data_IF_357666856652
#
_entry.id   IF_357666856652
#
_cell.length_a   1.000
_cell.length_b   1.000
_cell.length_c   1.000
_cell.angle_alpha   90.00
_cell.angle_beta   90.00
_cell.angle_gamma   90.00
#
_symmetry.space_group_name_H-M   'P 1'
#
loop_
_entity.id
_entity.type
_entity.pdbx_description
1 polymer ?
#
# COMPACT_ATOMS: atom_id res chain seq x y z
N UNK A 1 47.11 -49.33 -23.54
CA UNK A 1 47.08 -48.03 -22.28
C UNK A 1 45.87 -47.98 -21.64
N UNK A 2 44.56 -47.87 -21.82
CA UNK A 2 43.48 -46.85 -21.92
C UNK A 2 42.81 -47.97 -20.32
N UNK A 3 43.07 -49.38 -20.19
CA UNK A 3 42.42 -49.81 -19.07
C UNK A 3 42.88 -49.82 -17.68
N UNK A 4 44.24 -49.42 -17.48
CA UNK A 4 44.77 -48.98 -16.17
C UNK A 4 44.91 -47.78 -16.07
N UNK A 5 44.36 -46.12 -16.44
CA UNK A 5 43.95 -45.15 -16.46
C UNK A 5 42.76 -45.17 -15.60
N UNK A 6 41.62 -45.39 -16.69
CA UNK A 6 40.22 -46.18 -15.81
C UNK A 6 40.15 -46.41 -14.34
N UNK A 7 41.14 -47.33 -14.01
CA UNK A 7 41.18 -47.60 -12.85
C UNK A 7 41.56 -46.54 -11.71
N UNK A 8 42.56 -45.88 -12.18
CA UNK A 8 42.88 -44.65 -10.72
C UNK A 8 41.30 -43.85 -10.65
N UNK A 9 40.58 -42.96 -11.77
CA UNK A 9 39.57 -42.42 -11.30
C UNK A 9 39.17 -43.10 -10.75
N UNK A 10 38.37 -44.48 -11.07
CA UNK A 10 37.29 -45.14 -9.61
C UNK A 10 38.16 -45.15 -8.27
N UNK A 11 39.31 -45.46 -8.39
CA UNK A 11 39.75 -45.26 -7.14
C UNK A 11 39.99 -43.99 -6.28
N UNK A 12 39.82 -42.97 -6.96
CA UNK A 12 39.95 -41.54 -6.29
C UNK A 12 38.24 -41.48 -6.03
N UNK A 13 37.06 -41.40 -6.60
CA UNK A 13 35.86 -41.60 -6.89
C UNK A 13 35.21 -42.52 -5.54
N UNK A 14 35.98 -43.94 -5.27
CA UNK A 14 35.06 -45.02 -4.20
C UNK A 14 36.04 -44.21 -2.85
N UNK A 15 37.68 -43.40 -2.70
CA UNK A 15 38.13 -42.85 -1.79
C UNK A 15 37.34 -41.87 -1.33
N UNK A 16 36.87 -40.56 -2.28
CA UNK A 16 36.13 -39.59 -1.86
C UNK A 16 34.37 -39.97 -1.54
N UNK A 17 34.05 -41.18 -1.65
CA UNK A 17 32.48 -41.57 -1.58
C UNK A 17 32.24 -41.63 0.26
N UNK A 18 32.75 -41.78 1.10
CA UNK A 18 33.05 -41.68 2.28
C UNK A 18 32.68 -40.54 2.94
N UNK A 19 31.53 -40.39 3.62
CA UNK A 19 31.44 -39.55 4.79
C UNK A 19 32.42 -38.51 5.30
N UNK A 20 33.34 -39.90 5.95
CA UNK A 20 34.58 -39.17 7.00
C UNK A 20 35.86 -38.38 5.97
N UNK A 21 35.73 -38.92 5.13
CA UNK A 21 37.17 -38.55 4.02
C UNK A 21 36.68 -37.47 3.67
N UNK A 22 35.81 -37.28 2.74
CA UNK A 22 35.57 -35.74 2.82
C UNK A 22 35.01 -34.76 3.90
N UNK A 23 34.90 -35.27 5.14
CA UNK A 23 35.13 -34.35 6.26
C UNK A 23 36.69 -33.84 6.43
N UNK A 24 37.83 -34.64 6.29
CA UNK A 24 38.76 -34.69 6.46
C UNK A 24 39.66 -33.42 5.25
N UNK A 25 38.74 -33.42 4.06
CA UNK A 25 39.23 -33.11 2.82
C UNK A 25 38.69 -31.79 2.96
N UNK A 26 37.49 -31.87 3.47
CA UNK A 26 36.85 -30.50 4.64
C UNK A 26 37.77 -29.21 4.58
N UNK A 27 38.12 -30.42 6.38
CA UNK A 27 38.96 -29.54 7.42
C UNK A 27 40.25 -29.19 6.94
N UNK A 28 40.57 -30.17 5.96
CA UNK A 28 42.43 -29.53 5.22
C UNK A 28 41.67 -28.29 4.33
N UNK A 29 41.01 -28.08 4.12
CA UNK A 29 40.30 -26.70 2.91
C UNK A 29 39.96 -25.57 3.84
N UNK A 30 39.63 -25.94 4.98
CA UNK A 30 39.07 -24.82 5.72
C UNK A 30 40.39 -24.10 6.88
N UNK A 31 41.36 -25.32 7.25
CA UNK A 31 41.95 -25.05 8.35
C UNK A 31 43.41 -25.45 7.46
N UNK A 32 43.73 -25.38 6.45
CA UNK A 32 45.37 -25.85 5.44
C UNK A 32 45.72 -26.78 6.78
N UNK A 33 47.12 -27.38 6.69
CA UNK A 33 47.60 -28.32 7.31
C UNK A 33 47.95 -28.69 8.24
N UNK A 34 47.37 -29.74 8.72
CA UNK A 34 47.34 -30.29 10.24
C UNK A 34 47.42 -31.76 10.97
N UNK A 35 48.73 -31.68 11.58
CA UNK A 35 48.74 -33.13 12.26
C UNK A 35 48.18 -33.85 12.36
N UNK A 36 47.80 -34.95 12.78
CA UNK A 36 47.10 -36.20 13.11
C UNK A 36 45.68 -35.79 14.17
N UNK A 37 46.43 -35.55 15.01
CA UNK A 37 45.70 -34.99 16.24
C UNK A 37 44.51 -34.18 16.17
N UNK A 38 45.21 -33.13 15.58
CA UNK A 38 44.24 -32.07 15.29
C UNK A 38 43.01 -32.73 14.35
N UNK A 39 43.18 -33.03 13.29
CA UNK A 39 42.39 -33.56 12.38
C UNK A 39 41.50 -34.50 13.11
N UNK A 40 42.36 -35.17 13.79
CA UNK A 40 40.61 -36.61 14.49
C UNK A 40 40.27 -35.82 15.50
N UNK A 41 40.66 -34.25 16.13
CA UNK A 41 39.79 -33.41 17.16
C UNK A 41 38.43 -32.79 16.37
N UNK A 42 39.08 -32.40 14.97
CA UNK A 42 38.38 -31.64 14.15
C UNK A 42 36.65 -32.45 14.10
N UNK A 43 37.13 -34.02 13.73
CA UNK A 43 36.01 -34.55 13.49
C UNK A 43 35.44 -35.32 14.76
N UNK A 44 36.18 -34.86 15.64
CA UNK A 44 35.08 -35.52 17.20
C UNK A 44 35.61 -36.68 17.39
N UNK A 45 36.12 -37.34 16.62
CA UNK A 45 36.80 -38.86 16.98
C UNK A 45 37.43 -39.33 17.98
N UNK A 46 37.39 -39.99 19.10
CA UNK A 46 37.70 -40.52 20.13
C UNK A 46 38.97 -41.14 19.76
N UNK A 47 40.31 -40.63 20.09
CA UNK A 47 41.45 -40.77 20.23
C UNK A 47 42.06 -42.33 20.84
N UNK A 48 41.65 -43.04 21.83
CA UNK A 48 41.56 -44.40 22.29
C UNK A 48 40.77 -45.29 21.56
N UNK A 49 39.95 -45.02 20.99
CA UNK A 49 38.36 -46.17 20.44
C UNK A 49 38.47 -45.91 18.88
N UNK A 50 38.62 -44.77 17.98
CA UNK A 50 39.09 -44.38 16.51
C UNK A 50 40.26 -44.19 16.11
N UNK A 51 41.05 -44.06 16.90
CA UNK A 51 42.88 -44.55 16.00
C UNK A 51 42.95 -45.12 14.94
N UNK A 52 42.34 -46.55 15.22
CA UNK A 52 42.76 -47.34 13.45
C UNK A 52 41.69 -47.07 12.82
N UNK A 53 40.72 -46.38 13.21
CA UNK A 53 39.62 -46.56 11.87
C UNK A 53 39.85 -45.17 11.09
N UNK A 54 40.62 -43.87 11.60
CA UNK A 54 40.56 -43.03 11.49
C UNK A 54 41.60 -43.32 10.47
N UNK A 55 43.14 -43.72 10.95
CA UNK A 55 44.19 -44.08 10.41
C UNK A 55 43.81 -44.68 9.04
N UNK A 56 42.61 -45.94 8.93
CA UNK A 56 42.18 -46.59 7.85
C UNK A 56 41.77 -45.67 6.36
N UNK A 57 41.19 -44.22 6.94
CA UNK A 57 40.58 -43.21 6.15
C UNK A 57 41.73 -42.35 5.57
N UNK A 58 42.72 -41.72 6.61
CA UNK A 58 43.93 -40.81 6.37
C UNK A 58 44.85 -41.89 5.38
N UNK A 59 44.97 -43.03 5.27
CA UNK A 59 45.92 -43.66 4.62
C UNK A 59 45.01 -44.61 3.19
N UNK A 60 44.05 -44.56 2.77
CA UNK A 60 43.03 -44.52 1.79
C UNK A 60 43.27 -43.23 1.52
N UNK A 61 42.84 -41.73 1.90
CA UNK A 61 43.18 -40.58 1.38
C UNK A 61 44.60 -40.09 0.72
N UNK A 62 45.72 -40.76 1.19
CA UNK A 62 46.99 -40.52 0.69
C UNK A 62 47.79 -41.76 -0.01
N UNK A 63 47.13 -43.20 -0.62
CA UNK A 63 47.14 -43.83 -1.35
C UNK A 63 46.13 -43.24 -2.93
N UNK A 64 45.62 -42.49 -2.59
CA UNK A 64 44.64 -41.96 -3.93
C UNK A 64 45.26 -40.62 -3.88
N UNK A 65 46.25 -40.27 -3.41
CA UNK A 65 46.96 -38.56 -3.57
C UNK A 65 45.99 -37.34 -4.09
N UNK A 66 44.97 -37.51 -2.21
CA UNK A 66 44.14 -36.99 -2.28
C UNK A 66 44.17 -35.76 -1.34
N UNK A 67 45.18 -36.39 -0.33
CA UNK A 67 46.17 -35.62 0.56
C UNK A 67 47.57 -35.95 0.61
N UNK A 68 48.19 -35.07 0.73
CA UNK A 68 49.71 -35.41 1.24
C UNK A 68 50.29 -35.44 2.21
N UNK A 69 51.21 -35.64 2.80
CA UNK A 69 51.98 -35.54 4.38
C UNK A 69 53.47 -34.91 3.84
N UNK A 70 53.47 -33.47 4.38
CA UNK A 70 54.84 -33.15 4.59
C UNK A 70 55.99 -33.47 5.90
N UNK A 71 56.80 -34.32 5.51
CA UNK A 71 57.75 -35.48 5.94
C UNK A 71 58.79 -34.49 7.06
N UNK A 72 58.60 -33.34 6.82
CA UNK A 72 59.19 -32.47 8.48
C UNK A 72 58.14 -31.77 9.32
N UNK A 73 57.73 -31.17 8.87
CA UNK A 73 56.36 -30.78 9.41
C UNK A 73 55.16 -31.80 10.49
N UNK A 74 55.16 -33.08 9.47
CA UNK A 74 54.44 -34.01 9.94
C UNK A 74 53.26 -33.80 10.07
N UNK A 75 52.50 -32.58 9.17
CA UNK A 75 51.45 -32.10 8.70
C UNK A 75 50.99 -32.89 7.48
N UNK A 76 49.25 -32.86 7.20
CA UNK A 76 48.77 -33.68 6.00
C UNK A 76 48.31 -32.48 5.55
N UNK A 77 48.31 -32.45 4.27
CA UNK A 77 48.14 -31.01 3.27
C UNK A 77 47.05 -31.81 1.96
N UNK A 78 46.03 -30.91 1.75
CA UNK A 78 45.36 -31.23 0.39
C UNK A 78 46.32 -31.07 -0.99
N UNK A 79 45.99 -32.17 -1.35
CA UNK A 79 46.63 -32.02 -3.03
C UNK A 79 45.89 -30.96 -3.90
N UNK A 80 46.38 -30.74 -5.29
CA UNK A 80 45.50 -29.87 -6.00
C UNK A 80 44.47 -30.84 -6.70
N UNK A 81 44.38 -32.55 -6.55
CA UNK A 81 43.34 -33.45 -6.96
C UNK A 81 42.48 -33.46 -5.58
N UNK A 82 42.95 -33.40 -4.68
CA UNK A 82 41.89 -33.52 -3.42
C UNK A 82 41.23 -32.04 -3.39
N UNK A 83 41.77 -30.46 -3.58
CA UNK A 83 41.18 -29.63 -3.93
C UNK A 83 39.55 -29.66 -5.33
N UNK A 84 39.97 -30.05 -6.87
CA UNK A 84 39.50 -30.44 -7.58
C UNK A 84 38.03 -31.55 -7.30
N UNK A 85 38.31 -32.44 -6.16
CA UNK A 85 37.27 -33.33 -5.42
C UNK A 85 36.55 -33.02 -4.82
N UNK A 86 36.91 -31.93 -3.89
CA UNK A 86 35.92 -30.66 -2.96
C UNK A 86 34.83 -30.12 -4.01
N UNK A 87 35.84 -29.44 -5.03
CA UNK A 87 34.82 -28.65 -5.98
C UNK A 87 33.70 -29.37 -6.26
N UNK A 88 33.82 -30.68 -6.70
CA UNK A 88 32.92 -31.40 -7.81
C UNK A 88 32.15 -31.82 -6.89
N UNK A 89 32.72 -32.16 -5.50
CA UNK A 89 31.32 -32.57 -4.70
C UNK A 89 30.61 -31.58 -3.88
N UNK A 90 31.11 -30.23 -4.14
CA UNK A 90 30.17 -29.26 -3.45
C UNK A 90 29.27 -28.62 -4.76
N UNK A 91 29.56 -28.98 -5.59
CA UNK A 91 29.04 -28.79 -7.21
C UNK A 91 27.50 -29.95 -7.13
N UNK A 92 28.18 -31.01 -7.02
CA UNK A 92 27.16 -31.91 -6.89
C UNK A 92 25.96 -31.65 -5.64
N UNK A 93 26.28 -31.48 -4.65
CA UNK A 93 25.54 -31.02 -3.25
C UNK A 93 24.76 -30.09 -4.05
N UNK A 94 25.01 -28.55 -4.01
CA UNK A 94 24.30 -27.64 -4.68
C UNK A 94 23.11 -28.00 -5.84
N UNK A 95 23.57 -28.94 -6.49
CA UNK A 95 22.18 -29.17 -7.52
C UNK A 95 21.64 -30.22 -6.67
N UNK A 96 21.99 -31.74 -5.85
CA UNK A 96 21.12 -32.67 -5.12
C UNK A 96 20.18 -31.86 -4.44
N UNK A 97 20.72 -30.68 -3.31
CA UNK A 97 20.37 -30.04 -2.44
C UNK A 97 18.55 -29.26 -3.56
N UNK A 98 17.59 -29.79 -3.00
CA UNK A 98 16.34 -29.26 -3.13
C UNK A 98 16.15 -27.79 -2.76
N UNK A 99 16.20 -27.21 -3.77
CA UNK A 99 16.05 -25.18 -3.02
C UNK A 99 15.37 -24.98 -2.24
N UNK A 100 15.04 -25.14 -0.52
CA UNK A 100 14.27 -24.36 0.53
C UNK A 100 13.29 -23.58 -0.65
N UNK A 101 11.96 -24.07 -0.65
CA UNK A 101 11.04 -23.69 -1.03
C UNK A 101 10.40 -22.55 -0.28
N UNK A 102 11.20 -21.43 -0.51
CA UNK A 102 10.99 -19.96 -0.08
C UNK A 102 9.42 -19.19 0.12
N UNK A 103 8.96 -19.02 1.00
CA UNK A 103 7.64 -19.19 1.15
C UNK A 103 7.65 -17.50 1.37
N UNK A 104 6.50 -16.73 0.33
CA UNK A 104 6.18 -15.72 0.52
C UNK A 104 4.48 -15.79 1.54
N UNK A 105 3.83 -15.14 2.29
CA UNK A 105 2.97 -14.53 3.40
C UNK A 105 2.19 -13.73 1.90
N UNK A 106 1.02 -13.39 0.81
CA UNK A 106 0.63 -12.69 0.17
C UNK A 106 0.03 -11.56 0.99
N UNK A 107 -0.41 -10.33 -0.18
CA UNK A 107 -0.87 -9.15 0.46
C UNK A 107 -2.36 -9.75 0.93
N UNK A 108 -3.09 -11.08 0.36
CA UNK A 108 -4.14 -11.48 0.90
C UNK A 108 -3.96 -12.41 2.36
N UNK A 109 -2.95 -12.70 3.20
CA UNK A 109 -2.55 -13.12 3.94
C UNK A 109 -2.31 -14.56 4.23
N UNK A 110 -2.42 -15.40 2.80
CA UNK A 110 -2.24 -17.09 2.19
C UNK A 110 -0.87 -16.63 2.07
N UNK A 111 -0.15 -18.15 2.65
CA UNK A 111 1.38 -18.54 2.50
C UNK A 111 1.36 -19.30 1.17
N UNK A 112 2.04 -18.52 0.18
CA UNK A 112 2.46 -19.27 -1.28
C UNK A 112 3.73 -19.45 -1.57
N UNK A 113 4.12 -20.49 -2.57
CA UNK A 113 5.60 -20.31 -3.01
C UNK A 113 5.82 -19.11 -3.66
N UNK A 114 7.58 -18.71 -3.49
CA UNK A 114 7.73 -17.78 -4.13
C UNK A 114 8.10 -17.91 -6.16
N UNK A 115 7.29 -16.94 -6.57
CA UNK A 115 7.24 -16.92 -8.12
C UNK A 115 8.04 -15.53 -8.35
N UNK A 116 9.04 -15.81 -9.04
CA UNK A 116 9.63 -14.82 -9.54
C UNK A 116 8.53 -13.90 -10.56
N UNK A 117 7.78 -14.93 -11.73
CA UNK A 117 6.85 -13.91 -12.45
C UNK A 117 6.11 -13.26 -12.27
N UNK A 118 5.35 -13.44 -10.58
CA UNK A 118 4.62 -12.50 -9.84
C UNK A 118 5.33 -10.45 -9.84
N UNK A 119 6.54 -10.66 -9.84
CA UNK A 119 7.35 -10.11 -9.68
C UNK A 119 7.47 -9.42 -10.68
N UNK A 120 8.10 -9.98 -12.35
CA UNK A 120 7.85 -9.34 -13.23
C UNK A 120 6.46 -8.93 -13.55
N UNK A 121 5.78 -9.77 -13.61
CA UNK A 121 4.00 -9.55 -13.99
C UNK A 121 3.83 -7.85 -13.01
N UNK A 122 4.43 -7.35 -11.71
CA UNK A 122 3.93 -6.68 -11.13
C UNK A 122 4.54 -5.51 -11.66
N UNK A 123 5.62 -5.60 -12.07
CA UNK A 123 6.61 -4.45 -13.01
C UNK A 123 6.39 -3.98 -14.27
N UNK A 124 5.98 -5.33 -14.90
CA UNK A 124 4.99 -4.85 -16.05
C UNK A 124 3.35 -3.91 -15.60
N UNK A 125 2.77 -4.64 -14.17
CA UNK A 125 1.33 -3.78 -15.32
C UNK A 125 1.48 -2.43 -14.36
N UNK A 126 1.98 -2.50 -13.09
CA UNK A 126 2.22 -1.52 -12.32
C UNK A 126 3.20 -0.13 -12.71
N UNK A 127 4.03 -0.33 -13.41
CA UNK A 127 4.89 0.43 -13.75
C UNK A 127 5.18 0.90 -15.26
N UNK A 128 4.45 -0.25 -16.06
CA UNK A 128 4.60 0.03 -17.53
C UNK A 128 6.04 -0.31 -18.28
N UNK A 129 6.99 -1.03 -17.17
CA UNK A 129 8.54 -1.19 -17.07
C UNK A 129 8.72 -2.03 -18.77
N UNK A 130 9.38 -2.03 -19.61
CA UNK A 130 9.41 -2.81 -20.60
C UNK A 130 10.09 -4.41 -19.91
N UNK A 131 9.42 -5.83 -20.87
CA UNK A 131 9.65 -7.18 -20.75
C UNK A 131 10.67 -7.30 -20.27
N UNK A 132 11.90 -6.90 -20.97
CA UNK A 132 13.26 -7.42 -21.10
C UNK A 132 14.18 -6.71 -19.58
N UNK A 133 13.85 -5.96 -19.58
CA UNK A 133 14.50 -4.77 -18.15
C UNK A 133 13.31 -5.12 -16.71
N UNK A 134 11.95 -5.83 -16.87
CA UNK A 134 11.60 -6.23 -15.15
C UNK A 134 12.31 -7.55 -15.39
N UNK A 135 12.35 -8.37 -16.29
CA UNK A 135 13.11 -9.92 -15.94
C UNK A 135 14.16 -9.85 -15.10
N UNK A 136 15.49 -8.75 -16.00
CA UNK A 136 16.31 -8.63 -15.50
C UNK A 136 16.30 -7.70 -13.41
N UNK A 137 15.73 -6.84 -13.56
CA UNK A 137 15.29 -6.54 -12.22
C UNK A 137 14.86 -7.86 -11.43
N UNK A 138 14.05 -8.74 -11.43
CA UNK A 138 13.00 -9.47 -11.12
C UNK A 138 14.09 -10.72 -10.99
N UNK A 139 15.44 -11.47 -11.59
CA UNK A 139 16.32 -12.18 -11.39
C UNK A 139 17.58 -11.34 -10.35
N UNK A 140 17.29 -10.37 -10.28
CA UNK A 140 18.35 -9.70 -9.29
C UNK A 140 17.68 -9.19 -7.89
N UNK A 141 16.37 -9.71 -7.93
CA UNK A 141 15.55 -9.49 -6.64
C UNK A 141 16.17 -10.99 -6.50
N UNK A 142 15.06 -11.69 -7.18
CA UNK A 142 15.37 -13.59 -6.75
C UNK A 142 16.70 -13.73 -6.15
N UNK A 143 17.52 -13.27 -6.77
CA UNK A 143 19.04 -13.55 -6.21
C UNK A 143 19.24 -12.87 -5.20
N UNK A 144 18.66 -11.62 -4.57
CA UNK A 144 19.25 -10.89 -3.22
C UNK A 144 18.49 -11.37 -2.25
N UNK A 145 17.06 -11.97 -2.80
CA UNK A 145 16.36 -12.87 -1.60
C UNK A 145 16.59 -14.00 -1.38
N UNK A 146 16.92 -14.91 -1.96
CA UNK A 146 17.52 -16.18 -1.93
C UNK A 146 18.64 -16.20 -0.93
N UNK A 147 19.59 -14.99 -1.23
CA UNK A 147 20.81 -14.94 0.24
C UNK A 147 20.21 -14.77 1.73
N UNK A 148 19.20 -13.91 1.54
CA UNK A 148 18.55 -14.37 2.81
C UNK A 148 18.26 -15.58 3.85
N UNK A 149 18.57 -15.34 4.62
CA UNK A 149 18.10 -16.73 5.76
C UNK A 149 16.82 -17.12 6.53
N UNK A 150 16.25 -15.66 5.82
CA UNK A 150 14.56 -15.91 6.21
C UNK A 150 13.68 -17.08 6.12
N UNK A 151 12.84 -17.50 7.11
CA UNK A 151 12.02 -18.45 6.86
C UNK A 151 10.77 -18.27 6.34
N UNK A 152 10.38 -17.09 6.38
CA UNK A 152 9.29 -17.02 5.13
C UNK A 152 10.01 -15.38 4.64
N UNK A 153 8.80 -14.95 3.58
CA UNK A 153 8.85 -13.27 3.17
C UNK A 153 7.38 -12.66 3.04
N UNK A 154 7.59 -11.59 3.18
CA UNK A 154 5.87 -11.06 2.88
C UNK A 154 6.04 -10.02 1.60
N UNK A 155 5.16 -10.07 0.95
CA UNK A 155 4.97 -9.26 -0.26
C UNK A 155 5.41 -7.98 -0.29
N UNK A 156 5.18 -7.39 0.60
CA UNK A 156 5.83 -6.00 1.27
C UNK A 156 7.58 -6.00 0.98
N UNK A 157 7.82 -6.60 1.76
CA UNK A 157 8.84 -7.32 1.50
C UNK A 157 9.97 -7.41 0.82
N UNK A 158 8.96 -7.84 -0.42
CA UNK A 158 9.47 -8.40 -1.47
C UNK A 158 9.44 -7.11 -2.06
N UNK A 159 8.44 -6.28 -2.64
CA UNK A 159 8.34 -4.95 -3.20
C UNK A 159 9.46 -4.03 -2.24
N UNK A 160 9.76 -4.08 -0.99
CA UNK A 160 10.99 -3.73 -0.68
C UNK A 160 12.27 -3.86 -1.02
N UNK A 161 12.50 -4.60 -1.08
CA UNK A 161 13.87 -5.26 -2.19
C UNK A 161 13.70 -4.92 -3.34
N UNK A 162 12.86 -4.78 -4.13
CA UNK A 162 12.81 -4.28 -6.15
C UNK A 162 12.69 -3.01 -5.47
N UNK A 163 12.30 -2.14 -5.32
CA UNK A 163 12.81 -0.81 -4.83
C UNK A 163 14.01 -0.49 -4.33
N UNK A 164 14.33 -0.90 -3.51
CA UNK A 164 15.94 -0.68 -3.58
C UNK A 164 16.60 -0.90 -4.50
N UNK A 165 16.52 -2.19 -5.33
CA UNK A 165 17.13 -2.41 -7.00
C UNK A 165 16.81 -1.64 -7.98
N UNK A 166 15.65 -1.08 -7.76
CA UNK A 166 15.38 0.38 -8.78
C UNK A 166 15.88 1.46 -8.38
N UNK A 167 16.11 1.99 -7.06
CA UNK A 167 17.19 3.10 -6.80
C UNK A 167 18.99 2.72 -6.97
N UNK A 168 19.29 1.53 -7.04
CA UNK A 168 20.38 0.91 -7.26
C UNK A 168 20.90 1.38 -8.41
N UNK A 169 19.55 1.16 -9.33
CA UNK A 169 20.16 0.82 -10.99
C UNK A 169 19.73 2.52 -11.34
N UNK A 170 19.55 3.48 -10.51
CA UNK A 170 18.97 4.86 -11.14
C UNK A 170 17.77 4.86 -11.85
N UNK A 171 17.06 3.52 -11.69
CA UNK A 171 15.73 3.65 -12.43
C UNK A 171 14.43 4.11 -11.46
N UNK A 172 14.64 5.58 -10.64
CA UNK A 172 13.72 6.44 -9.86
C UNK A 172 12.11 6.30 -10.56
N UNK A 173 11.95 6.34 -11.50
CA UNK A 173 10.28 6.99 -12.36
C UNK A 173 9.93 5.56 -11.94
N UNK A 174 10.50 4.33 -12.23
CA UNK A 174 9.67 2.88 -12.08
C UNK A 174 9.44 2.51 -10.18
N UNK A 175 10.49 3.10 -9.40
CA UNK A 175 10.31 3.34 -8.40
C UNK A 175 9.12 3.80 -7.28
N UNK A 176 9.18 5.32 -8.00
CA UNK A 176 7.83 5.97 -7.87
C UNK A 176 6.05 5.68 -7.73
N UNK A 177 6.15 4.69 -9.00
CA UNK A 177 5.13 4.17 -9.66
C UNK A 177 4.25 3.06 -8.64
N UNK A 178 5.85 2.05 -8.05
CA UNK A 178 5.63 0.80 -6.91
C UNK A 178 5.93 0.96 -6.03
N UNK A 179 5.76 2.74 -5.45
CA UNK A 179 5.90 3.24 -3.94
C UNK A 179 4.42 3.20 -3.16
N UNK A 180 4.33 2.22 -1.96
CA UNK A 180 3.38 1.83 -0.97
C UNK A 180 2.45 2.85 -0.42
N UNK A 181 1.71 3.36 -0.51
CA UNK A 181 0.77 4.50 0.55
C UNK A 181 0.68 3.55 1.67
N UNK A 182 0.72 4.55 2.65
CA UNK A 182 0.22 4.07 4.03
C UNK A 182 0.98 5.09 5.27
N UNK A 183 0.66 4.54 6.65
CA UNK A 183 1.40 4.92 7.52
C UNK A 183 2.41 3.75 8.16
N UNK A 184 3.42 4.42 8.57
CA UNK A 184 3.91 3.79 9.51
C UNK A 184 3.61 2.87 10.58
N UNK A 185 4.19 1.89 11.13
CA UNK A 185 3.51 1.16 12.22
C UNK A 185 3.22 2.15 13.67
N UNK A 186 4.42 2.76 14.15
CA UNK A 186 4.17 3.52 15.19
C UNK A 186 3.45 4.85 14.93
N UNK A 187 3.26 5.05 13.39
CA UNK A 187 2.41 6.52 13.93
C UNK A 187 0.84 6.38 14.08
N UNK A 188 0.30 5.16 13.37
CA UNK A 188 -1.11 4.43 13.64
C UNK A 188 -1.21 4.12 14.87
N UNK A 189 -0.22 3.75 15.68
CA UNK A 189 -0.41 3.14 17.10
C UNK A 189 -0.46 4.39 18.19
N UNK A 190 -0.15 5.89 17.80
CA UNK A 190 0.02 7.12 18.20
C UNK A 190 -1.47 7.41 18.22
N UNK A 191 -2.07 7.40 16.69
CA UNK A 191 -3.03 7.94 16.48
C UNK A 191 -4.14 7.04 17.33
N UNK A 192 -4.23 5.75 17.43
CA UNK A 192 -4.56 5.38 18.34
C UNK A 192 -4.62 5.11 19.80
N UNK A 193 -3.76 6.15 20.63
CA UNK A 193 -3.84 6.07 21.45
C UNK A 193 -4.32 7.66 22.01
N UNK A 194 -4.07 8.12 21.13
CA UNK A 194 -4.88 9.98 21.50
C UNK A 194 -6.38 9.50 21.18
N UNK A 195 -7.18 8.48 21.43
CA UNK A 195 -8.33 8.24 20.88
C UNK A 195 -9.23 8.63 22.57
N UNK A 196 -8.50 9.15 23.36
CA UNK A 196 -9.12 9.70 24.42
C UNK A 196 -9.73 11.25 24.12
N UNK A 197 -9.31 11.81 23.66
CA UNK A 197 -9.34 13.01 22.85
C UNK A 197 -10.17 13.00 21.22
N UNK A 198 -10.37 12.22 20.60
CA UNK A 198 -10.93 12.07 19.22
C UNK A 198 -11.83 10.99 19.08
N UNK A 199 -12.92 11.28 18.14
CA UNK A 199 -14.30 10.62 18.11
C UNK A 199 -13.64 8.86 17.35
N UNK A 200 -13.93 8.12 17.03
CA UNK A 200 -13.15 7.00 16.58
C UNK A 200 -13.27 7.17 14.82
N UNK A 201 -14.35 8.02 14.53
CA UNK A 201 -14.28 8.26 13.04
C UNK A 201 -13.41 9.05 12.43
N UNK A 202 -13.00 10.48 13.40
CA UNK A 202 -11.71 11.18 12.91
C UNK A 202 -10.31 10.52 12.84
N UNK A 203 -10.23 9.03 13.47
CA UNK A 203 -8.96 8.16 13.15
C UNK A 203 -9.25 7.17 11.71
N UNK A 204 -10.14 6.96 11.18
CA UNK A 204 -10.47 6.46 9.99
C UNK A 204 -9.92 7.59 8.80
N UNK A 205 -10.57 8.76 9.19
CA UNK A 205 -10.48 10.06 8.36
C UNK A 205 -8.98 10.53 8.08
N UNK A 206 -8.55 10.39 9.37
CA UNK A 206 -6.36 11.25 9.41
C UNK A 206 -6.04 9.81 8.56
N UNK A 207 -6.19 8.71 9.04
CA UNK A 207 -5.45 7.58 8.05
C UNK A 207 -5.71 8.09 6.61
N UNK A 208 -6.92 7.83 5.87
CA UNK A 208 -7.35 7.93 4.65
C UNK A 208 -6.93 8.98 3.95
N UNK A 209 -6.76 10.07 4.88
CA UNK A 209 -6.30 11.51 4.50
C UNK A 209 -4.98 11.36 4.11
N UNK A 210 -4.34 10.84 5.27
CA UNK A 210 -2.76 10.92 4.85
C UNK A 210 -2.11 9.90 3.78
N UNK A 211 -2.80 8.81 3.44
CA UNK A 211 -2.69 7.90 1.69
C UNK A 211 -3.12 8.64 0.86
N UNK A 212 -4.71 9.48 1.26
CA UNK A 212 -4.67 10.17 -0.10
C UNK A 212 -3.83 11.56 -0.61
N UNK A 213 -3.51 12.02 0.75
CA UNK A 213 -2.58 13.27 0.27
C UNK A 213 -1.31 12.69 -0.64
N UNK A 214 -0.90 11.39 -0.54
CA UNK A 214 0.52 10.97 -0.53
C UNK A 214 0.47 10.53 -2.04
N UNK A 215 -0.55 9.60 -2.04
CA UNK A 215 -1.06 9.73 -3.84
C UNK A 215 -1.29 11.36 -4.58
N UNK A 216 -2.45 11.76 -4.26
CA UNK A 216 -1.96 12.97 -5.03
C UNK A 216 -0.61 13.88 -5.11
N UNK A 217 0.19 13.83 -4.29
CA UNK A 217 1.78 14.19 -3.92
C UNK A 217 2.37 13.64 -5.08
N UNK A 218 2.52 12.41 -5.15
CA UNK A 218 3.27 11.34 -5.86
C UNK A 218 2.40 11.17 -7.41
N UNK A 219 1.27 11.03 -7.83
CA UNK A 219 0.90 10.87 -8.97
C UNK A 219 -0.06 11.73 -9.51
N UNK A 220 -0.34 12.91 -8.38
CA UNK A 220 -1.65 13.69 -9.43
C UNK A 220 -0.86 14.97 -9.66
N UNK A 221 0.26 15.90 -8.86
CA UNK A 221 0.61 16.77 -8.94
C UNK A 221 2.00 16.79 -9.97
N UNK A 222 2.05 17.77 -10.59
CA UNK A 222 3.77 17.83 -11.00
C UNK A 222 4.54 17.67 -10.12
N UNK A 223 6.14 17.50 -10.39
CA UNK A 223 7.06 16.97 -9.11
C UNK A 223 7.24 18.40 -8.41
N UNK A 224 7.47 19.33 -9.26
CA UNK A 224 8.04 20.29 -8.91
C UNK A 224 7.07 20.99 -8.02
N UNK A 225 5.63 21.12 -8.56
CA UNK A 225 4.77 21.17 -7.46
C UNK A 225 4.51 20.80 -6.10
N UNK A 226 4.78 19.26 -5.83
CA UNK A 226 4.82 18.62 -5.12
C UNK A 226 6.24 19.14 -3.91
N UNK A 227 7.19 19.37 -4.45
CA UNK A 227 8.03 19.60 -4.06
C UNK A 227 8.35 21.05 -3.38
N UNK A 228 8.09 21.72 -3.89
CA UNK A 228 7.14 22.99 -3.44
C UNK A 228 6.31 23.02 -2.55
N UNK A 229 5.45 22.47 -2.32
CA UNK A 229 4.76 22.13 -1.24
C UNK A 229 4.90 21.94 0.02
N UNK A 230 5.64 20.38 -0.15
CA UNK A 230 6.56 19.39 0.74
C UNK A 230 7.21 20.77 1.43
N UNK A 231 8.58 21.57 0.82
CA UNK A 231 9.42 22.12 1.27
C UNK A 231 8.92 23.59 2.32
N UNK A 232 7.44 23.91 1.61
CA UNK A 232 6.68 24.96 2.19
C UNK A 232 6.25 26.25 1.57
N UNK A 233 7.56 26.28 0.26
CA UNK A 233 7.06 27.18 -0.43
C UNK A 233 6.13 27.83 -1.07
N UNK A 234 4.86 26.31 -1.32
CA UNK A 234 3.67 26.33 -1.88
C UNK A 234 2.83 25.69 -0.69
N UNK A 235 1.26 26.17 -0.37
CA UNK A 235 0.53 25.58 0.02
C UNK A 235 -0.31 25.43 -0.38
N UNK A 236 -0.67 24.31 -0.40
CA UNK A 236 -1.75 23.50 -1.48
C UNK A 236 -2.76 22.85 0.00
N UNK A 237 -4.08 23.33 0.06
CA UNK A 237 -5.00 22.95 1.23
C UNK A 237 -5.77 21.68 0.01
N UNK A 238 -6.11 20.53 1.30
CA UNK A 238 -6.98 19.65 0.84
C UNK A 238 -6.63 18.38 -0.24
N UNK A 239 -5.54 18.36 -0.11
CA UNK A 239 -4.94 17.73 -1.17
C UNK A 239 -5.28 16.01 -0.88
N UNK A 240 -5.98 15.12 0.02
CA UNK A 240 -6.53 14.25 0.14
C UNK A 240 -8.18 14.38 -0.47
N UNK A 241 -8.63 15.62 -0.91
CA UNK A 241 -10.07 15.43 -1.08
C UNK A 241 -9.59 15.66 -2.75
N UNK A 242 -8.45 16.56 -3.51
CA UNK A 242 -8.69 17.14 -4.88
C UNK A 242 -9.29 15.60 -5.40
N UNK A 243 -8.83 14.70 -5.27
CA UNK A 243 -9.65 13.48 -6.76
C UNK A 243 -10.47 12.83 -6.28
N UNK A 244 -11.51 13.35 -5.40
CA UNK A 244 -12.64 12.88 -5.29
C UNK A 244 -13.90 14.08 -5.17
N UNK A 245 -13.83 14.80 -4.53
CA UNK A 245 -14.97 15.91 -4.58
C UNK A 245 -14.33 17.24 -4.61
N UNK A 246 -15.30 18.51 -5.09
CA UNK A 246 -15.26 19.29 -5.30
C UNK A 246 -15.05 20.58 -3.86
N UNK A 247 -14.19 21.22 -4.35
CA UNK A 247 -13.98 22.08 -2.72
C UNK A 247 -15.23 22.66 -2.12
N UNK A 248 -15.95 23.14 -3.28
CA UNK A 248 -17.58 24.31 -2.56
C UNK A 248 -18.29 24.07 -3.92
N UNK A 249 -19.99 24.46 -3.12
CA UNK A 249 -20.88 24.03 -4.23
C UNK A 249 -22.09 24.98 -3.82
N UNK A 250 -22.68 25.56 -5.12
CA UNK A 250 -23.88 26.24 -4.53
C UNK A 250 -24.78 25.66 -4.77
N UNK A 251 -25.84 25.75 -4.30
CA UNK A 251 -27.37 24.52 -4.37
C UNK A 251 -28.09 25.81 -5.18
N UNK A 252 -28.68 25.33 -6.02
CA UNK A 252 -29.97 25.80 -6.75
C UNK A 252 -31.17 25.02 -6.06
N UNK A 253 -31.88 25.66 -5.28
CA UNK A 253 -32.99 25.18 -4.24
C UNK A 253 -34.30 24.50 -5.60
N UNK A 254 -34.58 25.85 -6.09
CA UNK A 254 -35.39 25.55 -7.49
C UNK A 254 -35.38 24.47 -8.26
N UNK A 255 -34.40 23.96 -8.56
CA UNK A 255 -34.19 22.38 -9.22
C UNK A 255 -34.97 21.55 -8.07
N UNK A 256 -34.34 21.19 -7.25
CA UNK A 256 -35.04 20.48 -6.04
C UNK A 256 -36.60 20.58 -5.64
N UNK A 257 -37.18 21.99 -5.50
CA UNK A 257 -38.40 22.36 -5.01
C UNK A 257 -39.43 21.68 -6.33
N UNK A 258 -39.10 21.97 -7.74
CA UNK A 258 -39.39 21.44 -8.94
C UNK A 258 -39.61 20.07 -9.01
N UNK A 259 -38.76 19.13 -8.85
CA UNK A 259 -38.39 17.90 -8.74
C UNK A 259 -38.13 16.99 -8.08
N UNK A 260 -38.60 17.55 -6.38
CA UNK A 260 -37.98 16.28 -5.60
C UNK A 260 -36.11 16.54 -4.93
N UNK A 261 -36.49 15.32 -4.53
CA UNK A 261 -34.77 14.88 -4.23
C UNK A 261 -34.72 13.50 -4.38
N UNK A 262 -34.38 12.75 -5.88
CA UNK A 262 -34.46 11.50 -6.00
C UNK A 262 -33.25 10.95 -6.06
N UNK A 263 -33.11 9.75 -4.65
CA UNK A 263 -32.16 9.43 -4.34
C UNK A 263 -31.88 8.03 -5.00
N UNK A 264 -33.19 7.63 -5.74
CA UNK A 264 -32.81 5.83 -6.07
C UNK A 264 -32.39 5.85 -6.75
N UNK A 265 -31.90 6.59 -7.76
CA UNK A 265 -30.63 6.35 -8.93
C UNK A 265 -29.13 6.43 -8.21
N UNK A 266 -28.63 6.61 -7.16
CA UNK A 266 -27.53 6.67 -6.49
C UNK A 266 -27.63 5.52 -5.71
N UNK A 267 -28.76 5.46 -4.93
CA UNK A 267 -28.92 4.36 -3.71
C UNK A 267 -30.30 3.55 -4.11
N UNK A 268 -30.69 2.65 -4.86
CA UNK A 268 -32.03 1.95 -4.97
C UNK A 268 -32.52 1.75 -3.42
N UNK A 269 -31.75 1.33 -2.03
CA UNK A 269 -32.60 1.17 -0.68
C UNK A 269 -33.03 3.01 -0.44
N UNK A 270 -32.86 3.88 -0.59
CA UNK A 270 -33.02 5.15 -0.24
C UNK A 270 -34.19 6.09 -1.27
N UNK A 271 -35.12 6.12 -0.31
CA UNK A 271 -36.59 6.77 -0.56
C UNK A 271 -36.44 8.11 -1.56
N UNK A 272 -37.16 8.22 -2.71
CA UNK A 272 -37.39 9.11 -3.64
C UNK A 272 -38.04 10.30 -2.25
N UNK A 273 -38.01 11.61 -2.40
CA UNK A 273 -38.46 13.27 -1.74
C UNK A 273 -39.12 13.63 -2.79
N UNK A 274 -40.49 13.27 -2.71
CA UNK A 274 -41.82 14.41 -3.71
C UNK A 274 -41.20 15.55 -3.43
N UNK A 275 -41.71 16.50 -4.78
CA UNK A 275 -41.05 18.11 -4.30
C UNK A 275 -42.50 18.81 -3.04
N UNK A 276 -41.32 19.46 -2.05
CA UNK A 276 -42.09 20.25 -1.01
C UNK A 276 -43.64 21.09 -1.00
N UNK A 277 -44.75 20.03 0.00
CA UNK A 277 -46.22 20.89 -0.20
C UNK A 277 -46.37 21.67 1.14
N UNK A 278 -45.14 22.32 1.64
CA UNK A 278 -45.09 23.33 2.38
C UNK A 278 -43.84 24.06 3.02
N UNK A 279 -43.62 24.55 3.77
CA UNK A 279 -42.55 25.13 4.37
C UNK A 279 -41.57 24.81 5.05
N UNK A 280 -42.56 23.73 6.09
CA UNK A 280 -41.78 23.03 6.63
C UNK A 280 -41.10 21.73 5.81
N UNK A 281 -41.69 20.98 4.49
CA UNK A 281 -41.21 20.32 3.74
C UNK A 281 -40.40 20.72 2.76
N UNK A 282 -39.96 21.99 2.60
CA UNK A 282 -39.23 22.78 1.57
C UNK A 282 -37.63 22.88 2.65
N UNK A 283 -38.06 23.45 3.69
CA UNK A 283 -37.11 23.64 4.69
C UNK A 283 -36.41 22.19 4.99
N UNK A 284 -37.42 21.06 5.14
CA UNK A 284 -36.40 19.90 5.61
C UNK A 284 -36.15 18.85 4.49
N UNK A 285 -36.36 18.92 3.18
CA UNK A 285 -35.27 19.05 2.35
C UNK A 285 -34.31 20.05 1.93
N UNK A 286 -34.63 21.14 2.08
CA UNK A 286 -33.17 21.83 1.99
C UNK A 286 -32.10 21.35 3.25
N UNK A 287 -32.57 21.45 4.11
CA UNK A 287 -31.53 20.39 5.41
C UNK A 287 -30.70 19.26 4.48
N UNK A 288 -32.12 18.22 3.86
CA UNK A 288 -31.29 16.79 3.40
C UNK A 288 -30.42 17.14 2.60
N UNK A 289 -30.27 17.87 1.59
CA UNK A 289 -29.86 18.22 0.26
C UNK A 289 -28.48 19.15 1.06
N UNK A 290 -28.26 19.65 2.21
CA UNK A 290 -27.00 20.07 2.92
C UNK A 290 -26.81 18.79 3.56
N UNK A 291 -27.15 17.82 4.42
CA UNK A 291 -26.68 16.56 4.66
C UNK A 291 -25.93 15.19 3.81
N UNK A 292 -26.64 15.63 2.49
CA UNK A 292 -25.84 14.55 1.22
C UNK A 292 -24.93 15.53 0.80
N UNK A 293 -24.95 16.74 0.73
CA UNK A 293 -23.95 17.47 -0.14
C UNK A 293 -22.71 17.25 0.81
N UNK A 294 -22.36 17.38 2.06
CA UNK A 294 -21.90 17.31 3.03
C UNK A 294 -20.51 16.24 3.04
N UNK A 295 -20.97 15.18 2.22
CA UNK A 295 -20.11 13.70 2.34
C UNK A 295 -19.64 14.04 1.19
N UNK A 296 -20.08 14.73 0.08
CA UNK A 296 -19.62 15.13 -1.53
C UNK A 296 -18.53 16.18 -1.39
N UNK A 297 -18.86 17.31 -0.45
CA UNK A 297 -17.68 18.50 -0.41
C UNK A 297 -17.32 18.44 0.24
N UNK A 298 -16.25 18.82 -0.13
CA UNK A 298 -14.48 19.26 1.27
C UNK A 298 -14.76 20.95 1.90
N UNK A 299 -14.78 21.90 1.18
CA UNK A 299 -14.52 23.32 2.25
C UNK A 299 -16.41 23.80 2.58
N UNK A 300 -17.17 23.98 1.50
CA UNK A 300 -18.55 24.87 1.83
C UNK A 300 -19.04 25.09 0.70
N UNK A 301 -20.62 24.54 1.58
CA UNK A 301 -21.89 24.53 0.50
C UNK A 301 -22.66 25.79 0.98
N UNK A 302 -22.92 26.39 -0.12
CA UNK A 302 -23.92 27.66 -0.03
C UNK A 302 -25.37 27.59 -0.72
N UNK A 303 -26.11 27.94 0.08
CA UNK A 303 -27.47 28.28 -0.20
C UNK A 303 -27.49 29.85 -0.78
N UNK A 304 -27.75 29.86 -2.32
CA UNK A 304 -27.49 31.44 -2.63
C UNK A 304 -29.55 32.09 -2.73
N UNK A 305 -29.80 32.99 -2.80
CA UNK A 305 -31.42 33.24 -2.61
C UNK A 305 -31.90 32.97 -2.02
N UNK A 306 -31.75 32.24 -0.18
CA UNK A 306 -32.29 31.37 0.22
C UNK A 306 -33.62 31.43 0.88
N UNK A 307 -33.96 33.24 1.34
CA UNK A 307 -34.97 33.42 1.65
C UNK A 307 -35.99 33.51 0.49
N UNK A 308 -35.30 34.03 -0.62
CA UNK A 308 -36.60 34.69 -1.80
C UNK A 308 -36.87 32.95 -2.72
N UNK A 309 -36.24 31.88 -2.33
CA UNK A 309 -36.79 30.67 -3.08
C UNK A 309 -37.37 29.93 -2.15
N UNK A 310 -37.40 30.34 -1.10
CA UNK A 310 -38.41 29.92 0.01
C UNK A 310 -39.71 30.54 0.24
N UNK A 311 -39.95 31.88 -0.39
CA UNK A 311 -40.79 32.92 0.03
C UNK A 311 -42.11 32.31 -0.60
N UNK A 312 -42.10 31.59 -1.93
CA UNK A 312 -44.09 31.32 -1.81
C UNK A 312 -44.15 30.13 -1.12
N UNK A 313 -43.65 29.34 -0.18
CA UNK A 313 -44.00 28.64 0.76
C UNK A 313 -44.28 29.55 2.24
N UNK A 314 -43.84 30.38 2.39
CA UNK A 314 -44.35 31.17 2.96
C UNK A 314 -45.67 32.23 3.27
N UNK A 315 -46.22 32.25 1.95
CA UNK A 315 -47.46 32.52 1.65
C UNK A 315 -48.72 32.15 2.54
N UNK A 316 -49.45 33.13 3.04
CA UNK A 316 -50.47 32.52 3.78
C UNK A 316 -49.65 32.25 4.79
N UNK A 317 -48.54 31.73 5.07
CA UNK A 317 -48.02 31.12 6.93
C UNK A 317 -48.14 32.04 7.89
N UNK A 318 -48.91 32.04 9.00
CA UNK A 318 -48.61 32.78 10.18
C UNK A 318 -47.12 33.42 10.38
N UNK A 319 -46.56 34.83 10.44
CA UNK A 319 -45.13 34.97 10.86
C UNK A 319 -44.86 33.95 12.05
N UNK A 320 -45.26 34.40 12.93
CA UNK A 320 -44.79 33.53 14.31
C UNK A 320 -44.26 32.17 14.20
N UNK A 321 -45.32 31.49 13.13
CA UNK A 321 -44.70 30.02 12.60
C UNK A 321 -43.57 29.83 11.42
N UNK A 322 -43.30 31.06 10.75
CA UNK A 322 -42.63 30.96 9.56
C UNK A 322 -41.01 31.33 10.69
N UNK A 323 -41.37 31.65 11.59
CA UNK A 323 -39.97 32.13 12.86
C UNK A 323 -39.89 31.23 13.58
N UNK A 324 -40.45 30.19 13.69
CA UNK A 324 -40.25 29.08 14.56
C UNK A 324 -39.73 28.05 13.76
N UNK A 325 -40.37 28.07 12.42
CA UNK A 325 -40.07 26.51 11.63
C UNK A 325 -38.50 27.19 11.14
N UNK A 326 -38.17 28.54 10.71
CA UNK A 326 -36.70 28.66 10.41
C UNK A 326 -35.86 28.51 11.57
N UNK A 327 -35.89 28.82 12.97
CA UNK A 327 -35.40 28.46 14.47
C UNK A 327 -34.97 27.13 14.49
N UNK A 328 -36.22 26.24 14.14
CA UNK A 328 -35.82 24.70 13.99
C UNK A 328 -34.71 24.83 13.27
N UNK A 329 -35.09 25.09 11.82
CA UNK A 329 -34.03 24.70 10.37
C UNK A 329 -32.53 24.96 10.51
N UNK A 330 -32.07 26.39 11.17
CA UNK A 330 -31.21 26.75 11.59
C UNK A 330 -30.48 26.16 12.69
N UNK A 331 -31.16 25.87 13.90
CA UNK A 331 -30.33 24.86 14.61
C UNK A 331 -30.20 23.44 14.41
N UNK A 332 -31.29 22.60 13.60
CA UNK A 332 -30.62 21.76 13.03
C UNK A 332 -29.53 21.39 12.12
N UNK A 333 -29.15 22.36 11.08
CA UNK A 333 -28.47 23.32 10.49
C UNK A 333 -26.79 23.15 11.31
N UNK A 334 -27.03 23.50 12.14
CA UNK A 334 -25.42 24.21 13.26
C UNK A 334 -25.37 23.11 14.26
N UNK A 335 -26.43 22.01 14.64
CA UNK A 335 -26.07 20.78 15.08
C UNK A 335 -25.43 19.84 14.12
N UNK A 336 -25.44 19.70 13.09
CA UNK A 336 -24.65 18.57 12.33
C UNK A 336 -23.99 18.69 11.12
N UNK A 337 -24.25 20.51 10.77
CA UNK A 337 -23.45 20.74 9.44
C UNK A 337 -22.52 21.55 9.79
N UNK A 338 -20.88 21.64 9.28
CA UNK A 338 -20.25 22.73 9.97
C UNK A 338 -19.70 24.01 8.43
N UNK A 339 -20.27 23.69 7.84
CA UNK A 339 -19.55 24.10 6.17
C UNK A 339 -20.68 24.68 5.20
N UNK A 340 -21.73 24.81 5.79
CA UNK A 340 -22.80 25.78 5.16
C UNK A 340 -23.09 27.39 5.38
N UNK A 341 -23.38 28.21 4.38
CA UNK A 341 -23.48 29.32 4.20
C UNK A 341 -24.86 29.42 3.67
N UNK A 342 -25.84 30.47 4.43
CA UNK A 342 -27.39 30.38 3.86
C UNK A 342 -27.49 32.30 3.05
N UNK A 343 -27.66 32.70 2.10
CA UNK A 343 -27.40 34.04 1.40
C UNK A 343 -28.84 34.54 1.55
N UNK A 344 -29.47 36.16 1.79
CA UNK A 344 -30.25 36.40 2.51
C UNK A 344 -30.18 37.93 1.57
N UNK A 345 -31.36 37.65 0.95
CA UNK A 345 -31.36 39.24 -0.19
C UNK A 345 -32.08 39.83 0.38
N UNK A 346 -31.91 41.29 0.84
CA UNK A 346 -32.59 42.16 1.21
C UNK A 346 -33.84 42.76 0.38
N UNK A 347 -33.43 42.36 -1.37
CA UNK A 347 -34.98 43.01 -1.88
C UNK A 347 -34.51 41.60 -3.04
N UNK A 348 -35.18 41.27 -4.27
CA UNK A 348 -35.27 40.14 -4.95
C UNK A 348 -35.10 41.12 -6.29
N UNK A 349 -33.45 40.24 -6.54
CA UNK A 349 -33.12 40.60 -7.76
C UNK A 349 -33.86 40.89 -9.27
N UNK A 350 -33.53 41.94 -9.91
CA UNK A 350 -34.36 41.80 -11.39
C UNK A 350 -34.36 40.49 -11.68
N UNK A 351 -33.15 40.04 -12.32
CA UNK A 351 -33.44 38.68 -12.97
C UNK A 351 -33.82 37.40 -12.61
N UNK A 352 -34.14 37.44 -11.54
CA UNK A 352 -34.80 36.35 -10.09
C UNK A 352 -35.92 36.78 -10.36
N UNK A 353 -36.09 37.96 -10.18
CA UNK A 353 -38.10 38.19 -10.12
C UNK A 353 -39.07 38.22 -11.05
N UNK A 354 -38.44 37.59 -12.49
CA UNK A 354 -38.90 37.46 -13.63
C UNK A 354 -38.89 36.03 -13.76
N UNK A 355 -38.00 35.14 -13.18
CA UNK A 355 -38.22 33.68 -13.09
C UNK A 355 -39.51 33.27 -12.50
N UNK A 356 -39.96 31.89 -12.70
CA UNK A 356 -41.15 31.24 -12.21
C UNK A 356 -40.98 30.47 -10.77
N UNK A 357 -41.66 30.43 -9.80
CA UNK A 357 -42.02 30.44 -8.86
C UNK A 357 -42.34 29.53 -8.25
N UNK A 358 -41.48 28.38 -7.89
CA UNK A 358 -41.64 27.31 -7.46
C UNK A 358 -42.79 27.03 -6.34
N UNK A 359 -44.00 26.65 -6.07
CA UNK A 359 -44.26 26.75 -4.51
C UNK A 359 -44.95 24.85 -4.57
N UNK A 360 -45.83 24.61 -3.88
CA UNK A 360 -46.32 23.62 -3.39
C UNK A 360 -46.43 22.19 -4.93
N UNK A 361 -45.65 21.35 -4.36
CA UNK A 361 -45.86 19.70 -5.22
C UNK A 361 -45.19 20.45 -6.48
N UNK A 362 -44.39 21.29 -6.14
CA UNK A 362 -43.59 21.54 -7.76
C UNK A 362 -44.20 22.73 -8.75
N UNK A 363 -45.23 22.92 -8.43
CA UNK A 363 -46.19 23.64 -9.19
C UNK A 363 -46.12 25.07 -9.45
N UNK A 364 -45.86 25.90 -10.54
CA UNK A 364 -45.43 27.28 -10.62
C UNK A 364 -46.81 27.96 -10.06
N UNK A 365 -46.54 29.03 -8.95
CA UNK A 365 -47.35 30.01 -8.20
C UNK A 365 -47.14 31.46 -8.59
N UNK A 366 -46.33 31.59 -10.08
CA UNK A 366 -46.41 33.17 -10.29
C UNK A 366 -44.68 33.27 -10.61
N UNK A 367 -44.39 34.59 -10.31
CA UNK A 367 -43.15 35.00 -10.37
C UNK A 367 -42.31 35.21 -8.94
N UNK A 368 -41.55 35.15 -8.67
CA UNK A 368 -40.65 35.54 -7.82
C UNK A 368 -40.38 36.78 -7.22
N UNK A 369 -40.81 38.15 -7.95
CA UNK A 369 -40.83 39.25 -7.93
C UNK A 369 -42.44 39.26 -7.30
N UNK A 370 -43.38 38.80 -7.27
CA UNK A 370 -44.33 38.73 -6.75
C UNK A 370 -44.31 38.17 -5.28
N UNK A 371 -43.51 38.06 -4.64
CA UNK A 371 -42.99 37.30 -3.17
C UNK A 371 -42.23 38.13 -2.44
N UNK A 372 -42.46 39.69 -2.93
CA UNK A 372 -41.17 40.52 -2.12
C UNK A 372 -41.64 40.34 -0.34
N UNK A 373 -42.99 40.51 -0.05
CA UNK A 373 -43.18 40.23 1.55
C UNK A 373 -43.03 39.43 2.03
N UNK A 374 -42.83 38.11 1.12
CA UNK A 374 -42.59 36.60 1.93
C UNK A 374 -41.20 36.74 2.39
N UNK A 375 -40.31 37.23 1.02
CA UNK A 375 -38.92 37.31 1.16
C UNK A 375 -38.08 38.12 2.48
N UNK A 376 -39.35 38.98 2.26
CA UNK A 376 -39.30 40.07 3.55
C UNK A 376 -39.04 39.11 4.87
N UNK A 377 -40.05 38.44 4.83
CA UNK A 377 -40.69 38.27 6.27
C UNK A 377 -39.64 36.63 6.60
N UNK A 378 -39.24 36.21 5.66
CA UNK A 378 -37.75 35.11 5.69
C UNK A 378 -36.70 35.71 6.34
N UNK A 379 -35.90 36.66 5.64
CA UNK A 379 -34.76 37.47 6.22
C UNK A 379 -34.62 38.10 7.35
#
# INVERSE_FOLDING_TARGET
>A
MSHKYRTKEVKVLKASSSPIRLQILNTLLEKGPLPYTELMNSLKMNPTQDAGRFAYHLKSLLKTNLIETDIESKRYRLTELGKIVIKVADEIRKKTLKPKRLLVRTSRLALEEFDINKITDSLIKETNMPTDLAHKIARETEKRLLKSKTKYLTAPLVREVVNAILIEKGLEEYRHKLTRLGLPVHDVKTLLENKTQQRTLSILEAAGKSVLEEYTLLNVLPRDIADNHVSGALHISGLSQWILKPSEIIHDLRFFFRNGLNMEKINPSQPSYPPPKSLDSALSMTFNILLHAAKEVYKAQTIDYFNVFLAPFAKKVDPSKVKEKLHLFVFNVSQHLDNVSLCIELSIPDFIAEKQAFGSLGKVEGRYGDFNAESQLIA
#
